data_IF_173559087314
#
_entry.id   IF_173559087314
#
_cell.length_a   1.000
_cell.length_b   1.000
_cell.length_c   1.000
_cell.angle_alpha   90.00
_cell.angle_beta   90.00
_cell.angle_gamma   90.00
#
_symmetry.space_group_name_H-M   'P 1'
#
loop_
_entity.id
_entity.type
_entity.pdbx_description
1 polymer ?
#
# COMPACT_ATOMS: atom_id res chain seq x y z
N UNK A 1 -18.04 31.99 3.13
CA UNK A 1 -18.49 31.11 1.87
C UNK A 1 -20.11 29.92 2.71
N UNK A 2 -21.26 29.99 2.17
CA UNK A 2 -22.14 29.18 2.82
C UNK A 2 -21.91 28.01 2.52
N UNK A 3 -22.38 27.01 3.31
CA UNK A 3 -22.55 26.02 3.59
C UNK A 3 -22.61 24.76 2.21
N UNK A 4 -23.78 25.39 1.64
CA UNK A 4 -23.96 24.56 0.50
C UNK A 4 -22.86 24.52 -0.74
N UNK A 5 -21.62 25.93 -1.19
CA UNK A 5 -21.11 26.05 -1.85
C UNK A 5 -20.31 25.21 -1.75
N UNK A 6 -19.49 25.66 -0.27
CA UNK A 6 -18.35 24.16 0.30
C UNK A 6 -18.77 23.08 0.11
N UNK A 7 -20.09 22.40 0.70
CA UNK A 7 -20.18 20.85 -0.07
C UNK A 7 -19.99 20.49 -1.18
N UNK A 8 -20.54 21.08 -1.72
CA UNK A 8 -20.99 21.43 -3.23
C UNK A 8 -19.25 21.24 -4.04
N UNK A 9 -18.65 21.63 -3.83
CA UNK A 9 -17.13 22.24 -4.19
C UNK A 9 -16.12 20.64 -3.58
N UNK A 10 -16.67 20.54 -2.51
CA UNK A 10 -15.96 19.10 -1.74
C UNK A 10 -16.56 18.06 -2.37
N UNK A 11 -18.05 17.95 -3.08
CA UNK A 11 -18.16 16.53 -3.73
C UNK A 11 -17.87 16.69 -5.28
N UNK A 12 -17.69 17.78 -5.43
CA UNK A 12 -17.11 17.40 -7.36
C UNK A 12 -15.50 17.44 -6.93
N UNK A 13 -14.74 17.90 -5.85
CA UNK A 13 -13.74 17.34 -5.45
C UNK A 13 -13.28 15.86 -5.74
N UNK A 14 -14.10 15.48 -4.79
CA UNK A 14 -14.21 13.92 -4.05
C UNK A 14 -14.42 13.17 -5.74
N UNK A 15 -15.32 13.66 -6.36
CA UNK A 15 -15.47 12.96 -7.65
C UNK A 15 -14.22 13.22 -8.57
N UNK A 16 -13.63 14.11 -9.01
CA UNK A 16 -12.50 14.33 -9.58
C UNK A 16 -11.42 13.48 -8.94
N UNK A 17 -11.16 12.97 -8.12
CA UNK A 17 -9.99 12.14 -7.25
C UNK A 17 -10.37 10.80 -7.71
N UNK A 18 -11.84 10.47 -7.42
CA UNK A 18 -12.33 9.41 -7.04
C UNK A 18 -12.18 9.18 -8.82
N UNK A 19 -12.60 9.70 -9.97
CA UNK A 19 -12.40 9.06 -11.45
C UNK A 19 -11.05 9.43 -11.28
N UNK A 20 -9.92 9.89 -11.41
CA UNK A 20 -8.68 9.83 -11.66
C UNK A 20 -7.93 8.45 -10.41
N UNK A 21 -8.45 8.50 -9.57
CA UNK A 21 -8.22 7.35 -8.67
C UNK A 21 -8.54 6.15 -10.00
N UNK A 22 -9.86 6.02 -10.37
CA UNK A 22 -10.41 4.72 -10.55
C UNK A 22 -9.54 4.33 -12.48
N UNK A 23 -9.12 5.61 -12.77
CA UNK A 23 -8.23 5.66 -14.04
C UNK A 23 -6.71 5.35 -13.93
N UNK A 24 -6.52 5.61 -12.95
CA UNK A 24 -4.75 5.24 -12.31
C UNK A 24 -4.64 3.38 -12.54
N UNK A 25 -6.15 3.25 -11.55
CA UNK A 25 -5.75 1.68 -11.21
C UNK A 25 -6.54 0.81 -12.66
N UNK A 26 -7.20 1.32 -13.54
CA UNK A 26 -7.21 0.49 -14.61
C UNK A 26 -5.82 -0.01 -15.77
N UNK A 27 -5.33 0.55 -15.61
CA UNK A 27 -4.15 1.04 -16.34
C UNK A 27 -2.54 0.26 -15.61
N UNK A 28 -2.83 0.02 -14.21
CA UNK A 28 -2.18 -0.20 -13.19
C UNK A 28 -1.15 -1.48 -13.56
N UNK A 29 -1.77 -2.57 -14.28
CA UNK A 29 -1.35 -3.83 -14.53
C UNK A 29 0.04 -3.43 -15.44
N UNK A 30 0.05 -2.17 -16.42
CA UNK A 30 0.94 -2.37 -17.41
C UNK A 30 2.75 -1.22 -16.50
N UNK A 31 1.95 -0.77 -15.26
CA UNK A 31 3.06 -0.38 -14.65
C UNK A 31 3.55 -1.22 -13.50
N UNK A 32 3.13 -2.31 -13.69
CA UNK A 32 3.92 -3.54 -12.41
C UNK A 32 5.14 -4.14 -13.25
N UNK A 33 6.21 -3.49 -12.09
CA UNK A 33 7.85 -4.24 -12.67
C UNK A 33 7.83 -5.24 -11.21
N UNK A 34 7.49 -6.19 -11.58
CA UNK A 34 8.34 -7.47 -10.66
C UNK A 34 9.22 -7.36 -9.65
N UNK A 35 10.67 -6.60 -10.13
CA UNK A 35 11.64 -6.42 -9.24
C UNK A 35 12.03 -7.70 -8.21
N UNK A 36 11.98 -6.89 -7.17
CA UNK A 36 12.83 -7.97 -6.25
C UNK A 36 11.64 -9.15 -6.16
N UNK A 37 10.48 -8.76 -6.26
CA UNK A 37 9.76 -9.91 -5.94
C UNK A 37 10.20 -11.68 -6.78
N UNK A 38 10.64 -11.68 -7.76
CA UNK A 38 11.33 -12.94 -8.07
C UNK A 38 12.51 -13.77 -7.35
N UNK A 39 13.06 -12.32 -6.47
CA UNK A 39 14.00 -12.89 -5.30
C UNK A 39 13.49 -13.40 -4.29
N UNK A 40 12.28 -12.91 -3.77
CA UNK A 40 11.59 -13.20 -2.65
C UNK A 40 11.09 -14.67 -3.14
N UNK A 41 10.70 -15.25 -4.32
CA UNK A 41 9.94 -16.36 -4.47
C UNK A 41 11.11 -17.26 -4.92
N UNK A 42 12.16 -16.83 -5.59
CA UNK A 42 13.18 -17.67 -5.61
C UNK A 42 14.09 -18.03 -4.49
N UNK A 43 14.15 -17.07 -2.90
CA UNK A 43 14.93 -18.06 -2.15
C UNK A 43 14.08 -18.20 -1.00
N UNK A 44 12.72 -17.56 -1.02
CA UNK A 44 12.25 -17.19 0.37
C UNK A 44 11.88 -18.27 0.52
N UNK A 45 11.05 -19.04 -0.10
CA UNK A 45 10.85 -20.65 0.04
C UNK A 45 11.78 -22.00 0.42
N UNK A 46 13.43 -21.18 0.86
CA UNK A 46 13.79 -21.91 0.99
C UNK A 46 14.64 -21.74 2.21
N UNK A 47 14.34 -19.99 2.73
CA UNK A 47 14.91 -19.67 4.41
C UNK A 47 13.44 -20.12 5.17
N UNK A 48 12.25 -20.02 4.53
CA UNK A 48 11.17 -20.60 5.33
C UNK A 48 10.06 -21.16 4.81
N UNK A 49 9.03 -21.84 5.59
CA UNK A 49 7.99 -22.39 4.11
C UNK A 49 7.13 -21.12 3.74
N UNK A 50 6.72 -19.69 4.70
CA UNK A 50 5.80 -18.91 4.14
C UNK A 50 6.38 -17.73 3.59
N UNK A 51 6.28 -17.42 2.58
CA UNK A 51 7.36 -16.63 1.63
C UNK A 51 6.95 -14.84 2.54
N UNK A 52 5.47 -15.21 2.36
CA UNK A 52 5.43 -13.91 3.35
C UNK A 52 5.52 -13.28 4.79
N UNK A 53 5.68 -14.40 5.82
CA UNK A 53 6.36 -13.87 6.74
C UNK A 53 8.09 -13.99 6.78
N UNK A 54 8.40 -14.55 5.79
CA UNK A 54 9.62 -14.37 5.50
C UNK A 54 10.13 -13.20 5.32
N UNK A 55 9.16 -12.55 4.01
CA UNK A 55 9.18 -10.92 3.30
C UNK A 55 9.44 -10.32 4.66
N UNK A 56 8.08 -9.87 5.64
CA UNK A 56 7.66 -9.19 6.57
C UNK A 56 8.77 -9.01 8.01
N UNK A 57 9.34 -10.20 8.17
CA UNK A 57 10.37 -10.45 9.36
C UNK A 57 11.82 -10.81 9.54
N UNK A 58 11.62 -11.14 7.97
CA UNK A 58 12.97 -10.92 7.56
C UNK A 58 13.68 -9.68 6.39
N UNK A 59 13.56 -9.83 4.99
CA UNK A 59 13.82 -8.98 4.08
C UNK A 59 12.89 -7.39 4.79
N UNK A 60 12.18 -7.63 5.48
CA UNK A 60 11.23 -5.77 5.52
C UNK A 60 11.13 -5.82 7.09
N UNK A 61 11.98 -6.77 8.02
CA UNK A 61 12.04 -6.92 9.43
C UNK A 61 12.11 -5.06 10.38
N UNK A 62 12.36 -4.26 9.65
CA UNK A 62 12.14 -2.70 10.03
C UNK A 62 10.33 -2.18 9.79
N UNK A 63 10.39 -2.27 9.24
CA UNK A 63 8.41 -2.47 8.68
C UNK A 63 7.86 -2.88 10.00
N UNK A 64 8.05 -4.18 10.38
CA UNK A 64 7.96 -4.41 11.72
C UNK A 64 7.88 -4.48 12.52
N UNK A 65 9.12 -3.71 13.14
CA UNK A 65 9.71 -3.34 13.98
C UNK A 65 8.95 -2.07 14.18
N UNK A 66 8.68 -0.97 13.06
CA UNK A 66 8.04 0.17 13.21
C UNK A 66 6.53 -0.03 13.42
N UNK A 67 5.70 -0.96 12.84
CA UNK A 67 4.37 -1.36 13.46
C UNK A 67 4.34 -1.52 15.44
N UNK A 68 4.76 -2.75 15.24
CA UNK A 68 5.36 -2.83 16.81
C UNK A 68 5.04 -1.30 17.70
N UNK A 69 6.29 -0.74 17.55
CA UNK A 69 6.62 0.61 17.99
C UNK A 69 5.08 1.51 17.98
N UNK A 70 5.07 1.17 16.79
CA UNK A 70 3.57 1.89 16.51
C UNK A 70 2.18 1.34 17.83
N UNK A 71 2.24 0.35 17.82
CA UNK A 71 1.23 -0.74 18.59
C UNK A 71 1.44 0.09 20.03
N UNK A 72 2.64 -0.12 20.45
CA UNK A 72 3.58 0.10 21.92
C UNK A 72 3.58 1.31 22.09
N UNK A 73 3.42 2.70 21.00
CA UNK A 73 2.98 3.99 21.49
C UNK A 73 1.62 4.43 21.74
N UNK A 74 0.89 3.19 21.29
CA UNK A 74 -0.89 3.68 21.08
C UNK A 74 -1.54 3.29 22.09
N UNK A 75 -0.80 2.37 23.03
CA UNK A 75 -1.41 1.81 24.41
C UNK A 75 -0.62 2.65 25.52
#
# INVERSE_FOLDING_TARGET
MSEGIRNLLASIALAIFGITLLDSIIDFKAALNPGINHIYLWIGTKIAPNSVTNVVFDWRGYDTLGEALILVTAV
#
